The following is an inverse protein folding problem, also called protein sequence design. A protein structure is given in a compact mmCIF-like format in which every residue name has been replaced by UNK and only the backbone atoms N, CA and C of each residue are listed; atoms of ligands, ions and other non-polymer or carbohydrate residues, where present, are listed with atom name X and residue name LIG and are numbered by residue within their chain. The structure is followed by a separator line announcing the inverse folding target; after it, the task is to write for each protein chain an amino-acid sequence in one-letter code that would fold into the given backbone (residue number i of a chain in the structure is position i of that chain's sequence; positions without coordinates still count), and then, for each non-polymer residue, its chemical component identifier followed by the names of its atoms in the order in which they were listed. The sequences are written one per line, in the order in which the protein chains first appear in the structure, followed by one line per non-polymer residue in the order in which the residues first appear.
data_IF_809640395970
#
_entry.id   IF_809640395970
#
_cell.length_a   1.000
_cell.length_b   1.000
_cell.length_c   1.000
_cell.angle_alpha   90.00
_cell.angle_beta   90.00
_cell.angle_gamma   90.00
#
_symmetry.space_group_name_H-M   'P 1'
#
loop_
_entity.id
_entity.type
_entity.pdbx_description
1 polymer ?
#
# COMPACT_ATOMS: atom_id res chain seq x y z
N UNK A 1 23.87 10.22 23.20
CA UNK A 1 22.58 9.91 23.02
C UNK A 1 21.76 10.91 23.81
N UNK A 2 21.01 11.28 23.76
CA UNK A 2 19.75 11.70 24.93
C UNK A 2 19.09 10.81 25.49
N UNK A 3 18.80 10.87 26.75
CA UNK A 3 18.12 10.06 27.89
C UNK A 3 16.75 9.70 27.11
N UNK A 4 15.75 10.42 26.70
CA UNK A 4 14.70 9.99 26.22
C UNK A 4 14.50 9.08 24.99
N UNK A 5 15.88 9.36 23.58
CA UNK A 5 16.01 8.52 22.81
C UNK A 5 16.32 6.87 23.37
N UNK A 6 17.33 6.93 24.67
CA UNK A 6 17.72 5.27 24.93
C UNK A 6 16.25 5.16 25.65
N UNK A 7 15.63 5.57 26.03
CA UNK A 7 14.32 4.87 26.92
C UNK A 7 13.03 4.67 25.70
N UNK A 8 13.21 5.35 24.47
CA UNK A 8 12.39 5.22 23.38
C UNK A 8 12.60 3.83 22.69
N UNK A 9 14.21 3.87 22.26
CA UNK A 9 14.98 2.89 21.90
C UNK A 9 14.06 1.63 22.62
N UNK A 10 14.65 1.22 23.83
CA UNK A 10 14.48 0.68 24.57
C UNK A 10 12.94 -0.20 24.82
N UNK A 11 12.21 0.57 24.14
CA UNK A 11 10.82 0.29 24.54
C UNK A 11 10.25 -0.35 22.71
N UNK A 12 11.01 0.29 21.51
CA UNK A 12 11.03 0.33 20.48
C UNK A 12 11.76 -1.65 20.56
N UNK A 13 12.56 -1.68 20.83
CA UNK A 13 13.14 -3.47 20.79
C UNK A 13 12.40 -4.18 21.03
N UNK A 14 12.10 -4.01 22.19
CA UNK A 14 10.75 -5.20 22.53
C UNK A 14 9.55 -5.01 21.69
N UNK A 15 9.39 -4.11 20.84
CA UNK A 15 8.66 -4.33 19.44
C UNK A 15 9.39 -5.05 18.40
N UNK A 16 10.26 -5.31 17.98
CA UNK A 16 11.11 -5.87 17.36
C UNK A 16 10.92 -7.37 17.65
N UNK A 17 11.93 -7.38 18.77
CA UNK A 17 11.98 -8.75 19.53
C UNK A 17 11.21 -9.95 19.13
N UNK A 18 11.75 -10.87 18.78
CA UNK A 18 10.54 -12.06 17.93
C UNK A 18 8.99 -11.53 17.06
N UNK A 19 9.38 -10.68 16.85
CA UNK A 19 8.16 -10.38 15.45
C UNK A 19 8.43 -11.34 14.27
N UNK A 20 7.51 -11.76 13.98
CA UNK A 20 7.80 -12.78 12.79
C UNK A 20 6.80 -12.33 11.60
N UNK A 21 7.55 -12.68 10.97
CA UNK A 21 7.21 -12.00 9.31
C UNK A 21 7.49 -12.98 8.05
N UNK A 22 6.91 -12.64 6.77
CA UNK A 22 6.91 -13.30 5.66
C UNK A 22 7.20 -12.29 4.90
N UNK A 23 8.37 -12.01 4.20
CA UNK A 23 8.17 -11.13 2.43
C UNK A 23 8.00 -12.52 1.38
N UNK A 24 7.21 -12.25 0.95
CA UNK A 24 7.19 -13.21 -1.06
C UNK A 24 7.91 -12.40 -2.01
N UNK A 25 8.49 -13.16 -3.11
CA UNK A 25 8.89 -12.52 -3.86
C UNK A 25 8.33 -11.83 -4.97
N UNK A 26 7.18 -12.34 -4.99
CA UNK A 26 6.01 -11.71 -5.76
C UNK A 26 5.37 -10.50 -5.53
N UNK A 27 6.10 -9.83 -4.38
CA UNK A 27 5.46 -8.35 -4.04
C UNK A 27 7.01 -7.54 -4.44
N UNK A 28 7.60 -8.06 -5.05
CA UNK A 28 9.17 -7.49 -5.27
C UNK A 28 9.39 -7.57 -6.81
N UNK A 29 9.77 -6.33 -7.46
CA UNK A 29 10.20 -5.92 -8.56
C UNK A 29 11.83 -6.81 -9.37
N UNK A 30 11.37 -8.06 -9.54
CA UNK A 30 12.55 -8.82 -10.34
C UNK A 30 14.00 -8.22 -10.51
N UNK A 31 13.48 -6.94 -11.16
CA UNK A 31 14.85 -6.24 -11.98
C UNK A 31 15.81 -5.55 -10.18
N UNK A 32 14.51 -4.52 -9.60
CA UNK A 32 15.55 -4.03 -8.55
C UNK A 32 15.77 -5.36 -7.38
N UNK A 33 15.17 -6.75 -7.13
CA UNK A 33 15.43 -8.18 -6.18
C UNK A 33 17.02 -8.21 -6.93
N UNK A 34 17.29 -8.39 -7.84
CA UNK A 34 18.50 -9.06 -8.42
C UNK A 34 20.08 -7.88 -8.04
N UNK A 35 19.08 -6.89 -7.45
CA UNK A 35 20.48 -5.38 -6.93
C UNK A 35 20.55 -5.85 -5.69
N UNK A 36 19.77 -6.84 -4.82
CA UNK A 36 20.09 -6.37 -3.37
C UNK A 36 21.01 -7.71 -3.08
N UNK A 37 21.66 -7.23 -1.91
CA UNK A 37 22.68 -8.08 -1.32
C UNK A 37 22.49 -9.20 -1.19
N UNK A 38 22.96 -10.32 -1.33
CA UNK A 38 22.65 -11.70 -1.06
C UNK A 38 21.76 -11.99 0.46
N UNK A 39 22.90 -11.24 1.30
CA UNK A 39 22.10 -11.65 2.87
C UNK A 39 20.24 -10.72 3.01
N UNK A 40 20.09 -9.83 2.07
CA UNK A 40 18.58 -9.47 2.18
C UNK A 40 17.52 -10.56 1.33
N UNK A 41 18.43 -10.89 0.33
CA UNK A 41 17.96 -12.20 -1.21
C UNK A 41 17.10 -13.48 -0.09
N UNK A 42 18.14 -13.55 1.14
CA UNK A 42 17.94 -14.94 2.06
C UNK A 42 16.71 -14.64 2.92
N UNK A 43 15.92 -13.31 3.12
CA UNK A 43 14.76 -13.14 4.02
C UNK A 43 13.54 -13.48 2.95
N UNK A 44 13.71 -13.55 1.66
CA UNK A 44 12.41 -13.71 1.10
C UNK A 44 12.03 -15.25 0.89
N UNK A 45 11.04 -15.04 0.50
CA UNK A 45 10.02 -16.67 0.44
C UNK A 45 10.27 -17.66 2.03
N UNK A 46 10.85 -16.57 2.81
CA UNK A 46 11.10 -17.55 4.01
C UNK A 46 9.80 -16.69 5.13
N UNK A 47 9.61 -17.90 6.48
CA UNK A 47 9.67 -17.10 8.12
C UNK A 47 10.48 -16.74 8.27
N UNK A 48 10.55 -15.42 8.59
CA UNK A 48 11.46 -14.54 9.45
C UNK A 48 11.47 -14.49 10.81
N UNK A 49 12.20 -14.59 11.61
CA UNK A 49 11.55 -13.50 12.98
C UNK A 49 12.93 -12.84 13.83
N UNK A 50 12.72 -12.24 14.31
CA UNK A 50 13.61 -11.28 14.64
C UNK A 50 14.00 -12.05 16.32
N UNK A 51 15.58 -12.41 16.62
CA UNK A 51 15.77 -12.74 17.96
C UNK A 51 15.86 -12.02 19.10
N UNK A 52 16.27 -12.32 20.15
CA UNK A 52 16.16 -11.58 21.03
C UNK A 52 17.42 -10.47 21.17
N UNK A 53 18.67 -10.81 20.34
CA UNK A 53 20.09 -10.07 20.27
C UNK A 53 19.79 -9.14 18.90
N UNK A 54 18.75 -8.99 18.13
CA UNK A 54 18.24 -7.96 16.78
C UNK A 54 18.41 -8.89 15.63
N UNK A 55 18.96 -9.99 15.57
CA UNK A 55 19.30 -10.51 14.35
C UNK A 55 18.17 -11.29 13.49
N UNK A 56 18.38 -11.33 12.95
CA UNK A 56 17.22 -12.03 11.68
C UNK A 56 17.62 -13.56 11.41
N UNK A 57 16.27 -14.79 11.73
CA UNK A 57 16.82 -16.03 12.21
C UNK A 57 15.74 -16.69 11.34
N UNK A 58 15.90 -17.54 10.54
CA UNK A 58 15.36 -18.09 9.60
C UNK A 58 15.29 -19.08 9.42
N UNK A 59 13.69 -19.73 9.21
CA UNK A 59 13.13 -20.99 9.83
C UNK A 59 11.84 -21.64 9.25
N UNK A 60 12.10 -22.50 8.43
CA UNK A 60 10.94 -23.71 7.57
C UNK A 60 9.93 -23.65 9.15
N UNK A 61 9.94 -23.59 9.97
CA UNK A 61 8.83 -24.00 10.70
C UNK A 61 8.88 -23.48 12.29
N UNK A 62 8.23 -22.58 12.66
CA UNK A 62 8.72 -21.77 14.02
C UNK A 62 7.53 -22.55 15.08
N UNK A 63 8.22 -23.03 16.44
CA UNK A 63 8.04 -23.48 17.21
C UNK A 63 6.64 -22.25 17.93
N UNK A 64 5.46 -22.95 18.66
CA UNK A 64 4.72 -21.95 19.28
C UNK A 64 5.23 -21.20 20.47
N UNK A 65 6.36 -21.74 20.99
CA UNK A 65 7.07 -21.02 22.33
C UNK A 65 7.81 -19.63 21.93
N UNK A 66 8.41 -19.53 20.72
CA UNK A 66 8.68 -18.24 19.98
C UNK A 66 7.22 -17.20 20.23
N UNK A 67 6.37 -17.11 20.48
CA UNK A 67 5.01 -16.37 20.21
C UNK A 67 4.94 -15.95 21.65
N UNK A 68 5.18 -16.93 22.86
CA UNK A 68 4.86 -16.92 24.21
C UNK A 68 6.19 -15.63 25.15
N UNK A 69 7.25 -15.43 24.18
CA UNK A 69 8.33 -15.01 24.85
C UNK A 69 7.71 -12.87 24.56
N UNK A 70 6.89 -12.90 22.96
CA UNK A 70 6.84 -11.83 22.59
C UNK A 70 5.34 -10.94 23.65
N UNK A 71 4.31 -11.42 24.33
CA UNK A 71 3.15 -11.52 25.01
C UNK A 71 4.07 -10.37 26.30
N UNK A 72 5.00 -11.33 26.47
CA UNK A 72 5.92 -11.04 28.00
C UNK A 72 6.76 -9.78 27.59
N UNK A 73 7.35 -9.86 26.14
CA UNK A 73 8.01 -8.73 26.04
C UNK A 73 7.40 -7.18 25.88
N UNK A 74 5.78 -7.50 25.39
CA UNK A 74 5.26 -5.86 25.43
C UNK A 74 4.61 -6.02 26.51
N UNK A 75 4.02 -6.81 27.25
CA UNK A 75 4.06 -6.63 28.90
C UNK A 75 4.87 -5.79 29.40
N UNK A 76 6.21 -6.22 29.71
CA UNK A 76 7.29 -5.45 29.89
C UNK A 76 7.50 -3.85 29.60
N UNK A 77 6.85 -3.41 28.22
CA UNK A 77 6.79 -1.76 27.80
C UNK A 77 5.90 -1.72 28.96
N UNK A 78 4.37 -2.26 28.88
CA UNK A 78 3.46 -1.73 29.88
C UNK A 78 3.86 -1.08 31.38
N UNK A 79 4.39 -1.85 31.51
CA UNK A 79 5.46 -1.70 33.00
C UNK A 79 5.96 -0.20 33.23
N UNK A 80 7.41 -0.25 32.10
CA UNK A 80 8.24 1.01 31.80
C UNK A 80 7.44 1.83 31.14
N UNK A 81 6.43 1.96 30.74
CA UNK A 81 5.67 2.96 30.44
C UNK A 81 5.10 3.77 31.98
N UNK A 82 4.63 2.71 32.89
CA UNK A 82 4.00 3.57 33.74
C UNK A 82 4.96 4.21 34.68
N UNK A 83 6.11 3.24 34.40
CA UNK A 83 7.35 4.28 35.35
C UNK A 83 8.25 5.29 34.62
N UNK A 84 7.81 5.40 33.32
CA UNK A 84 8.30 6.81 32.74
C UNK A 84 7.16 7.98 32.78
N UNK A 85 6.33 7.43 33.08
CA UNK A 85 4.91 8.41 33.37
C UNK A 85 5.33 8.67 34.51
N UNK A 86 5.57 8.64 35.67
CA UNK A 86 5.97 8.63 37.13
C UNK A 86 7.58 9.56 37.15
N UNK A 87 8.53 9.10 35.68
CA UNK A 87 10.18 9.43 36.18
C UNK A 87 10.14 10.96 34.99
N UNK A 88 9.11 10.73 33.91
CA UNK A 88 9.52 12.19 32.79
C UNK A 88 8.58 13.43 33.08
N UNK A 89 9.20 14.35 33.02
CA UNK A 89 7.73 15.29 33.05
C UNK A 89 6.81 15.40 31.58
N UNK A 90 5.56 16.39 32.15
CA UNK A 90 4.81 15.25 31.02
C UNK A 90 4.77 15.67 29.69
N UNK A 91 5.49 16.89 29.15
CA UNK A 91 5.96 16.95 27.60
C UNK A 91 6.59 15.86 27.13
N UNK A 92 8.17 15.46 28.03
CA UNK A 92 8.42 14.11 27.21
C UNK A 92 7.96 13.03 27.48
N UNK A 93 7.17 12.87 28.21
CA UNK A 93 6.54 12.04 28.34
C UNK A 93 5.23 11.11 27.22
N UNK A 94 4.52 12.47 26.92
CA UNK A 94 3.99 12.71 25.63
C UNK A 94 4.52 12.59 24.41
N UNK A 95 5.85 13.08 24.37
CA UNK A 95 6.47 12.98 23.25
C UNK A 95 6.68 11.25 23.11
N UNK A 96 7.18 11.03 24.39
CA UNK A 96 7.55 9.61 23.90
C UNK A 96 6.81 8.84 23.29
N UNK A 97 5.43 8.50 24.32
CA UNK A 97 4.20 8.19 24.63
C UNK A 97 3.58 7.78 22.88
N UNK A 98 3.62 9.23 22.61
CA UNK A 98 3.24 9.09 20.92
C UNK A 98 3.87 8.20 19.87
N UNK A 99 5.23 8.94 19.81
CA UNK A 99 6.16 7.88 19.45
C UNK A 99 5.74 6.34 19.24
N UNK A 100 6.12 6.14 20.46
CA UNK A 100 5.79 4.49 20.75
C UNK A 100 4.69 4.19 19.90
N UNK A 101 3.19 4.88 20.36
CA UNK A 101 2.17 4.25 19.70
C UNK A 101 2.26 4.59 18.23
N UNK A 102 2.85 5.80 17.73
CA UNK A 102 3.06 5.15 16.07
C UNK A 102 3.14 4.42 15.82
N UNK A 103 4.64 3.61 16.50
CA UNK A 103 5.33 2.92 15.90
C UNK A 103 4.61 1.29 16.62
N UNK A 104 3.82 1.14 17.37
CA UNK A 104 3.22 -0.01 17.37
C UNK A 104 2.31 -0.07 16.74
N UNK A 105 1.48 1.18 16.22
CA UNK A 105 0.15 1.19 15.07
C UNK A 105 1.13 0.44 14.13
N UNK A 106 1.97 0.82 13.37
CA UNK A 106 2.65 0.13 12.27
C UNK A 106 2.63 -1.30 12.13
N UNK A 107 3.66 -1.44 13.34
CA UNK A 107 3.66 -3.12 13.42
C UNK A 107 2.65 -4.26 13.78
N UNK A 108 1.50 -3.30 14.74
CA UNK A 108 0.19 -3.96 14.23
C UNK A 108 -0.07 -4.08 13.31
N UNK A 109 -0.31 -3.00 12.26
CA UNK A 109 -0.78 -2.86 11.30
C UNK A 109 -0.34 -4.14 10.04
N UNK A 110 0.70 -4.21 10.05
CA UNK A 110 1.66 -4.83 9.37
C UNK A 110 1.13 -6.39 9.79
N UNK A 111 1.35 -7.03 10.99
CA UNK A 111 0.77 -7.92 12.24
C UNK A 111 -0.41 -8.68 11.60
N UNK A 112 -1.66 -7.60 11.68
CA UNK A 112 -2.73 -7.83 11.20
C UNK A 112 -3.22 -8.15 9.40
N UNK A 113 -1.82 -7.91 8.97
CA UNK A 113 -2.15 -8.65 7.17
C UNK A 113 -1.16 -9.45 7.07
N UNK A 114 -0.22 -10.18 7.83
CA UNK A 114 0.71 -11.28 7.44
C UNK A 114 0.03 -12.72 7.08
N UNK A 115 -0.98 -12.64 8.20
CA UNK A 115 -2.13 -13.92 7.65
C UNK A 115 -2.58 -14.18 6.61
N UNK A 116 -3.31 -12.90 5.85
CA UNK A 116 -3.58 -13.03 4.70
C UNK A 116 -3.01 -12.74 3.88
N UNK A 117 -1.38 -12.40 3.77
CA UNK A 117 -0.24 -12.29 2.77
C UNK A 117 0.15 -13.52 2.70
N UNK A 118 0.32 -14.01 3.77
CA UNK A 118 0.69 -15.46 3.65
C UNK A 118 -0.03 -16.28 3.32
N UNK A 119 -1.55 -16.67 3.33
CA UNK A 119 -2.31 -17.11 2.26
C UNK A 119 -2.14 -17.14 1.12
N UNK A 120 -2.19 -15.57 0.24
CA UNK A 120 -2.12 -15.52 -0.74
C UNK A 120 -1.22 -15.55 -1.67
N UNK A 121 0.39 -15.82 -0.86
CA UNK A 121 1.60 -15.47 -1.81
C UNK A 121 2.25 -16.63 -1.37
N UNK A 122 1.74 -17.37 -0.30
CA UNK A 122 2.84 -18.21 0.26
C UNK A 122 3.12 -19.88 -0.63
N UNK A 123 3.70 -20.38 -1.30
CA UNK A 123 3.43 -21.97 -1.74
C UNK A 123 3.04 -22.82 -1.01
N UNK A 124 3.54 -22.76 -0.23
CA UNK A 124 3.28 -23.80 1.29
C UNK A 124 2.59 -22.79 2.12
N UNK A 125 1.33 -23.34 2.83
CA UNK A 125 0.25 -22.70 3.45
C UNK A 125 0.34 -23.39 4.80
N UNK A 126 1.11 -23.81 5.60
CA UNK A 126 1.22 -24.16 7.10
C UNK A 126 0.45 -23.50 7.91
N UNK A 127 -0.53 -24.36 8.24
CA UNK A 127 -1.52 -23.74 9.44
C UNK A 127 -0.96 -23.31 10.75
N UNK A 128 0.36 -23.92 11.10
CA UNK A 128 0.83 -23.48 12.36
C UNK A 128 0.99 -21.95 12.10
N UNK A 129 2.01 -21.65 10.40
CA UNK A 129 2.45 -20.47 10.86
C UNK A 129 1.30 -19.14 10.69
N UNK A 130 0.06 -20.16 9.90
CA UNK A 130 -0.91 -19.23 10.13
C UNK A 130 -1.60 -18.74 11.77
N UNK A 131 -1.38 -19.50 12.35
CA UNK A 131 -1.78 -19.49 14.34
C UNK A 131 -1.11 -18.80 14.96
N UNK A 132 0.37 -18.56 13.50
CA UNK A 132 1.55 -17.75 14.25
C UNK A 132 1.47 -16.46 14.40
N UNK A 133 0.77 -15.99 13.13
CA UNK A 133 0.53 -14.33 12.22
C UNK A 133 -0.64 -14.12 13.21
N UNK A 134 -1.92 -14.83 13.25
CA UNK A 134 -2.79 -14.60 14.01
C UNK A 134 -2.79 -14.36 15.74
N UNK A 135 -1.78 -15.21 16.60
CA UNK A 135 -1.34 -14.77 17.99
C UNK A 135 -0.36 -13.75 17.82
N UNK A 136 0.48 -13.39 17.09
CA UNK A 136 0.88 -12.06 16.82
C UNK A 136 0.25 -10.56 16.68
N UNK A 137 -0.88 -10.25 15.85
CA UNK A 137 -1.51 -10.37 15.66
C UNK A 137 -2.56 -9.59 16.74
N UNK A 138 -3.26 -10.58 17.64
CA UNK A 138 -3.54 -10.68 19.21
C UNK A 138 -3.11 -9.49 20.47
N UNK A 139 -1.28 -10.74 20.15
CA UNK A 139 -0.53 -9.64 21.38
C UNK A 139 -0.78 -8.39 20.84
N UNK A 140 -0.15 -7.81 19.59
CA UNK A 140 -0.24 -6.38 19.09
C UNK A 140 -1.63 -5.57 19.24
N UNK A 141 -2.55 -5.68 19.23
CA UNK A 141 -3.95 -5.38 19.55
C UNK A 141 -4.30 -5.58 20.46
N UNK A 142 -3.75 -6.81 21.75
CA UNK A 142 -4.12 -6.46 22.95
C UNK A 142 -3.21 -5.50 23.97
N UNK A 143 -1.81 -5.38 22.96
CA UNK A 143 -0.75 -4.30 23.96
C UNK A 143 -1.04 -2.92 23.48
N UNK A 144 -2.11 -2.47 22.28
CA UNK A 144 -2.67 -1.57 22.02
C UNK A 144 -3.19 -0.68 22.57
N UNK A 145 -4.66 -1.79 23.60
CA UNK A 145 -5.51 -1.28 23.85
C UNK A 145 -4.98 -1.47 25.75
N UNK A 146 -3.72 -2.17 26.00
CA UNK A 146 -3.23 -1.97 27.42
C UNK A 146 -2.52 -0.07 27.30
N UNK A 147 -1.47 -0.07 25.88
CA UNK A 147 -0.86 1.32 25.94
C UNK A 147 -1.95 2.77 26.02
N UNK A 148 -3.21 2.29 25.60
CA UNK A 148 -4.18 3.40 25.46
C UNK A 148 -4.43 3.59 26.74
N UNK A 149 -4.88 2.54 27.87
CA UNK A 149 -5.53 2.95 29.53
C UNK A 149 -4.25 3.46 30.01
N UNK A 150 -3.00 3.19 29.75
CA UNK A 150 -1.67 3.79 30.39
C UNK A 150 -1.66 4.97 30.10
N UNK A 151 -1.73 5.35 28.71
CA UNK A 151 -1.22 6.90 28.24
C UNK A 151 -2.31 7.83 27.95
N UNK A 152 -3.42 7.77 27.75
CA UNK A 152 -4.54 7.90 27.57
C UNK A 152 -4.95 8.46 26.68
N UNK A 153 -3.89 8.50 25.40
CA UNK A 153 -3.57 8.36 23.81
C UNK A 153 -4.84 7.21 23.33
N UNK A 154 -5.10 7.90 21.86
CA UNK A 154 -6.32 6.89 21.36
C UNK A 154 -5.67 6.82 20.04
N UNK A 155 -5.22 4.92 19.74
CA UNK A 155 -5.26 5.19 18.43
C UNK A 155 -5.54 5.50 17.12
N UNK A 156 -4.25 6.48 16.29
CA UNK A 156 -5.20 6.92 15.38
C UNK A 156 -5.03 6.00 13.91
N UNK A 157 -6.33 6.07 13.30
CA UNK A 157 -6.33 5.17 11.89
C UNK A 157 -5.55 5.44 11.39
N UNK A 158 -4.30 4.18 11.47
CA UNK A 158 -3.14 4.32 10.54
C UNK A 158 -3.43 4.26 9.47
N UNK A 159 -2.70 5.41 8.21
CA UNK A 159 -2.71 6.02 7.30
C UNK A 159 -1.73 5.68 6.42
N UNK A 160 -2.39 4.41 5.38
CA UNK A 160 -1.07 3.37 5.14
C UNK A 160 0.00 4.71 3.87
N UNK A 161 -1.19 5.66 3.43
CA UNK A 161 -0.56 6.55 2.57
C UNK A 161 0.62 7.66 3.32
N UNK A 162 0.12 8.20 4.38
CA UNK A 162 0.32 9.09 4.95
C UNK A 162 2.31 8.05 5.62
N UNK A 163 1.67 6.80 6.21
CA UNK A 163 3.39 6.50 6.33
C UNK A 163 4.23 5.98 5.45
N UNK A 164 3.65 5.53 4.11
CA UNK A 164 4.69 5.24 3.13
C UNK A 164 4.89 6.50 2.75
N UNK A 165 4.62 8.28 2.47
CA UNK A 165 4.83 9.07 2.50
C UNK A 165 6.16 9.56 3.55
N UNK A 166 5.38 9.45 4.87
CA UNK A 166 6.92 9.97 5.57
C UNK A 166 8.03 8.57 5.64
N UNK A 167 7.97 7.73 5.26
CA UNK A 167 8.86 6.24 4.97
C UNK A 167 10.01 7.09 3.78
N UNK A 168 9.20 7.20 2.95
CA UNK A 168 9.74 8.00 1.40
C UNK A 168 10.34 9.03 1.75
N UNK A 169 10.13 9.77 3.01
CA UNK A 169 10.66 11.21 3.37
C UNK A 169 11.99 10.78 3.85
N UNK A 170 11.92 9.58 4.27
CA UNK A 170 13.65 9.36 5.27
C UNK A 170 14.72 9.27 4.60
N UNK A 171 15.55 9.86 5.22
CA UNK A 171 16.77 9.72 4.53
C UNK A 171 17.56 8.11 3.69
N UNK A 172 16.82 7.36 4.53
CA UNK A 172 17.03 5.90 3.59
C UNK A 172 16.75 5.34 2.71
N UNK A 173 15.69 5.76 2.70
CA UNK A 173 14.63 5.18 1.51
C UNK A 173 14.42 6.38 0.46
N UNK A 174 14.71 7.81 1.05
CA UNK A 174 15.35 8.91 -0.34
C UNK A 174 16.45 8.67 -1.22
N UNK A 175 17.38 7.32 -0.35
CA UNK A 175 18.22 6.91 -1.11
C UNK A 175 17.73 5.39 -2.06
N UNK A 176 16.83 4.96 -2.00
CA UNK A 176 16.30 3.76 -2.56
C UNK A 176 15.17 4.23 -3.20
N UNK A 177 14.55 5.63 -3.16
CA UNK A 177 14.27 6.48 -3.88
C UNK A 177 15.02 6.77 -5.41
N UNK A 178 15.35 5.56 -6.00
CA UNK A 178 15.78 5.70 -7.66
C UNK A 178 14.97 6.49 -7.69
N UNK A 179 14.90 7.48 -8.74
CA UNK A 179 14.01 7.81 -10.04
C UNK A 179 13.36 6.53 -10.51
N UNK A 180 12.46 5.60 -10.54
CA UNK A 180 12.01 4.76 -11.08
C UNK A 180 11.04 5.62 -12.09
N UNK A 181 11.78 5.92 -13.22
CA UNK A 181 10.99 6.51 -14.51
C UNK A 181 9.57 6.20 -14.41
N UNK A 182 8.58 7.06 -13.93
CA UNK A 182 6.88 6.91 -13.81
C UNK A 182 6.46 5.57 -14.57
N UNK A 183 6.06 4.64 -14.00
CA UNK A 183 5.44 3.69 -15.07
C UNK A 183 4.77 4.12 -16.11
N UNK A 184 4.93 4.18 -17.56
CA UNK A 184 4.29 4.69 -18.00
C UNK A 184 2.86 3.98 -18.52
N UNK A 185 1.80 5.25 -17.69
CA UNK A 185 -0.02 4.95 -17.31
C UNK A 185 -0.30 4.37 -18.68
N UNK A 186 -1.39 3.52 -18.80
CA UNK A 186 -2.52 3.04 -20.02
C UNK A 186 -3.22 3.59 -20.11
N UNK A 187 -4.44 3.61 -21.13
CA UNK A 187 -6.07 4.01 -20.52
C UNK A 187 -6.41 3.03 -19.70
N UNK A 188 -6.53 2.12 -19.63
CA UNK A 188 -7.00 1.24 -18.34
C UNK A 188 -6.95 1.80 -17.27
N UNK A 189 -5.63 2.65 -16.86
CA UNK A 189 -5.38 3.02 -15.56
C UNK A 189 -5.93 4.09 -15.19
N UNK A 190 -6.89 4.60 -16.05
CA UNK A 190 -7.67 6.11 -15.94
C UNK A 190 -9.32 5.35 -15.73
N UNK A 191 -9.89 3.86 -15.53
CA UNK A 191 -11.05 3.57 -15.61
C UNK A 191 -11.00 2.91 -14.28
N UNK A 192 -12.08 3.79 -13.45
CA UNK A 192 -12.10 3.34 -12.13
C UNK A 192 -13.62 2.26 -12.15
N UNK A 193 -12.85 1.31 -12.78
CA UNK A 193 -13.93 -0.10 -12.80
C UNK A 193 -12.90 -1.57 -12.63
N UNK A 194 -13.24 -2.50 -12.15
CA UNK A 194 -12.41 -3.46 -11.40
C UNK A 194 -12.26 -4.63 -13.04
N UNK A 195 -13.38 -4.56 -13.81
CA UNK A 195 -12.88 -4.92 -15.77
C UNK A 195 -12.14 -4.08 -16.23
N UNK A 196 -11.23 -2.78 -15.73
CA UNK A 196 -10.55 -1.95 -17.10
C UNK A 196 -10.24 -2.50 -18.13
N UNK A 197 -9.35 -3.70 -17.97
CA UNK A 197 -8.51 -4.45 -18.96
C UNK A 197 -9.64 -4.87 -20.24
N UNK A 198 -10.41 -5.20 -19.67
CA UNK A 198 -12.03 -5.40 -20.64
C UNK A 198 -12.53 -4.63 -21.39
N UNK A 199 -12.79 -3.28 -20.97
CA UNK A 199 -13.04 -2.10 -20.98
C UNK A 199 -12.64 -1.78 -22.60
N UNK A 200 -11.00 -1.76 -21.87
CA UNK A 200 -10.21 -0.90 -22.63
C UNK A 200 -10.27 -1.72 -23.91
N UNK A 201 -9.85 -2.77 -23.38
CA UNK A 201 -10.32 -3.91 -24.85
C UNK A 201 -11.29 -4.01 -25.86
N UNK A 202 -12.33 -3.61 -25.17
CA UNK A 202 -13.63 -3.53 -25.99
C UNK A 202 -13.60 -2.61 -26.77
N UNK A 203 -13.30 -1.75 -26.20
CA UNK A 203 -13.36 0.00 -26.73
C UNK A 203 -12.22 0.21 -28.27
N UNK A 204 -10.84 -0.86 -27.42
CA UNK A 204 -10.17 -0.86 -29.22
C UNK A 204 -10.40 -1.61 -29.95
N UNK A 205 -10.86 -2.91 -29.75
CA UNK A 205 -11.75 -3.55 -31.55
C UNK A 205 -12.25 -2.82 -31.52
N UNK A 206 -13.37 -2.30 -31.02
CA UNK A 206 -14.49 -1.14 -31.50
C UNK A 206 -13.67 -0.31 -32.55
N UNK A 207 -12.99 0.76 -32.06
CA UNK A 207 -12.79 1.85 -32.17
C UNK A 207 -11.06 1.50 -32.76
N UNK A 208 -10.51 1.51 -33.15
CA UNK A 208 -9.20 1.12 -33.65
C UNK A 208 -8.62 2.20 -33.63
N UNK A 209 -9.29 3.00 -35.04
CA UNK A 209 -8.54 4.19 -35.45
C UNK A 209 -9.41 5.68 -35.15
N UNK A 210 -9.77 5.80 -34.13
CA UNK A 210 -10.29 6.26 -33.33
C UNK A 210 -9.67 8.05 -33.37
N UNK A 211 -10.28 8.99 -33.85
CA UNK A 211 -9.09 10.40 -33.23
C UNK A 211 -9.93 11.44 -32.74
N UNK A 212 -9.35 12.60 -32.38
CA UNK A 212 -9.83 14.17 -32.03
C UNK A 212 -11.22 14.06 -31.33
N UNK A 213 -11.97 14.49 -31.69
CA UNK A 213 -13.11 14.91 -31.00
C UNK A 213 -13.77 13.78 -30.88
N UNK A 214 -14.25 12.75 -31.66
CA UNK A 214 -14.45 10.98 -31.50
C UNK A 214 -14.05 10.93 -30.12
N UNK A 215 -12.62 10.55 -30.01
CA UNK A 215 -12.36 10.18 -29.09
C UNK A 215 -13.17 10.65 -27.48
N UNK A 216 -12.70 12.11 -27.55
CA UNK A 216 -13.55 12.73 -26.72
C UNK A 216 -14.88 12.43 -26.44
N UNK A 217 -15.75 12.36 -27.21
CA UNK A 217 -17.11 11.19 -27.05
C UNK A 217 -17.06 9.78 -26.15
N UNK A 218 -15.68 8.75 -26.54
CA UNK A 218 -15.40 7.85 -25.82
C UNK A 218 -15.15 8.25 -24.04
N UNK A 219 -14.48 9.29 -23.79
CA UNK A 219 -14.25 10.15 -22.64
C UNK A 219 -15.45 10.61 -21.64
N UNK A 220 -16.38 10.96 -22.37
CA UNK A 220 -17.38 12.01 -21.94
C UNK A 220 -18.47 10.76 -21.49
N UNK A 221 -18.39 9.59 -22.25
CA UNK A 221 -19.79 8.28 -21.75
C UNK A 221 -18.93 7.84 -20.55
N UNK A 222 -17.30 7.24 -20.67
CA UNK A 222 -16.98 6.88 -19.29
C UNK A 222 -17.02 7.88 -18.00
N UNK A 223 -16.71 8.73 -18.18
CA UNK A 223 -17.08 9.99 -17.35
C UNK A 223 -18.69 10.02 -16.38
N UNK A 224 -19.70 9.82 -17.60
CA UNK A 224 -21.08 10.08 -17.23
C UNK A 224 -21.97 8.82 -16.54
N UNK A 225 -20.66 7.69 -16.72
CA UNK A 225 -21.29 6.32 -16.66
C UNK A 225 -20.23 6.26 -15.44
N UNK A 226 -19.36 7.69 -14.37
CA UNK A 226 -18.20 7.40 -13.63
C UNK A 226 -17.96 5.82 -13.65
N UNK A 227 -17.02 6.22 -14.53
CA UNK A 227 -15.90 4.98 -15.06
C UNK A 227 -14.65 5.23 -15.45
N UNK A 228 -14.56 7.27 -15.46
CA UNK A 228 -13.89 7.75 -15.33
C UNK A 228 -13.91 8.77 -14.56
N UNK A 229 -12.86 9.68 -14.00
CA UNK A 229 -12.83 10.74 -13.26
C UNK A 229 -11.69 11.50 -13.83
N UNK A 230 -11.74 12.78 -14.06
CA UNK A 230 -11.16 13.85 -14.62
C UNK A 230 -11.04 15.30 -14.11
N UNK A 231 -9.66 14.84 -13.05
CA UNK A 231 -9.65 16.02 -12.50
C UNK A 231 -8.55 17.22 -13.11
N UNK A 232 -8.30 18.65 -12.91
CA UNK A 232 -7.18 19.48 -13.14
C UNK A 232 -6.19 18.61 -13.14
N UNK A 233 -5.30 18.63 -13.92
CA UNK A 233 -4.03 17.75 -14.18
C UNK A 233 -4.01 16.72 -14.44
N UNK A 234 -5.33 15.68 -14.77
CA UNK A 234 -5.47 14.46 -14.69
C UNK A 234 -5.38 14.33 -16.88
N UNK A 235 -5.87 15.40 -17.17
CA UNK A 235 -6.03 15.79 -18.63
C UNK A 235 -5.10 14.87 -19.43
N UNK A 236 -3.83 15.75 -19.34
CA UNK A 236 -2.37 15.23 -19.66
C UNK A 236 -2.02 14.24 -19.55
N UNK A 237 -2.35 13.99 -18.17
CA UNK A 237 -1.56 11.96 -18.23
C UNK A 237 -2.41 10.79 -19.07
N UNK A 238 -3.97 11.54 -19.25
CA UNK A 238 -5.06 10.68 -19.84
C UNK A 238 -4.22 10.79 -21.35
N UNK A 239 -4.44 12.03 -21.49
CA UNK A 239 -3.71 12.07 -23.12
C UNK A 239 -2.30 11.25 -23.41
N UNK A 240 -1.38 11.16 -22.84
CA UNK A 240 -0.55 10.39 -22.92
C UNK A 240 -0.90 9.05 -22.99
N UNK A 241 -1.60 8.56 -22.39
CA UNK A 241 -1.84 7.33 -21.98
C UNK A 241 -2.54 6.95 -23.31
N UNK A 242 -3.99 7.30 -23.66
CA UNK A 242 -4.59 7.26 -24.91
C UNK A 242 -3.32 7.32 -25.97
N UNK A 243 -2.59 7.98 -26.19
CA UNK A 243 -1.60 7.69 -27.22
C UNK A 243 -1.25 7.04 -27.22
N UNK A 244 -0.82 6.11 -26.06
CA UNK A 244 0.30 4.98 -25.99
C UNK A 244 -0.62 3.88 -25.94
N UNK A 245 -1.47 3.66 -25.48
CA UNK A 245 -2.78 2.84 -25.98
C UNK A 245 -3.38 2.91 -27.52
N UNK A 246 -4.02 3.41 -27.88
CA UNK A 246 -4.76 3.12 -29.02
C UNK A 246 -3.37 3.15 -30.32
N UNK A 247 -2.30 2.98 -30.37
CA UNK A 247 -0.86 3.47 -30.95
C UNK A 247 -1.07 3.59 -32.56
N UNK A 248 -1.93 4.78 -32.56
CA UNK A 248 -2.71 5.40 -33.98
C UNK A 248 -2.29 6.85 -33.55
N UNK A 249 -2.91 7.99 -34.58
CA UNK A 249 -2.58 9.18 -34.81
C UNK A 249 -3.84 9.74 -33.88
N UNK A 250 -4.05 10.03 -32.66
CA UNK A 250 -5.35 10.35 -31.70
C UNK A 250 -5.71 11.89 -32.26
N UNK A 251 -5.21 12.47 -33.06
CA UNK A 251 -4.87 14.04 -32.82
C UNK A 251 -4.71 14.75 -31.44
N UNK A 252 -4.55 16.41 -31.50
CA UNK A 252 -3.89 16.65 -30.70
C UNK A 252 -4.74 17.28 -29.85
N UNK A 253 -3.81 17.38 -28.24
CA UNK A 253 -4.72 17.10 -27.20
C UNK A 253 -5.52 18.33 -27.14
N UNK A 254 -5.93 19.78 -27.71
CA UNK A 254 -6.85 20.63 -27.56
C UNK A 254 -7.41 20.13 -28.94
N UNK A 255 -7.53 19.34 -29.41
CA UNK A 255 -8.64 18.26 -30.41
C UNK A 255 -9.46 17.95 -29.83
N UNK A 256 -8.90 16.71 -28.59
CA UNK A 256 -9.34 16.09 -27.43
C UNK A 256 -10.36 17.33 -26.53
N UNK A 257 -9.57 17.75 -26.23
CA UNK A 257 -9.64 17.80 -24.78
C UNK A 257 -9.91 19.70 -24.96
N UNK A 258 -9.81 20.21 -25.65
CA UNK A 258 -10.22 21.96 -25.74
C UNK A 258 -11.27 21.94 -26.64
N UNK A 259 -12.22 21.12 -26.70
CA UNK A 259 -13.72 20.97 -27.13
C UNK A 259 -15.11 20.61 -26.62
N UNK A 260 -15.67 21.51 -26.03
CA UNK A 260 -17.15 20.73 -25.05
C UNK A 260 -17.90 20.14 -25.42
N UNK A 261 -18.53 19.14 -25.52
CA UNK A 261 -19.43 18.20 -26.03
C UNK A 261 -20.46 18.66 -26.02
N UNK A 262 -21.12 19.20 -27.67
CA UNK A 262 -22.72 19.88 -27.90
C UNK A 262 -23.54 18.15 -27.98
N UNK A 263 -24.30 17.72 -27.68
CA UNK A 263 -25.12 16.22 -27.29
C UNK A 263 -26.37 16.32 -28.39
N UNK A 264 -26.35 17.87 -28.84
CA UNK A 264 -27.74 18.07 -29.58
C UNK A 264 -27.56 18.53 -30.93
N UNK A 265 -25.82 19.03 -31.12
CA UNK A 265 -25.16 19.61 -32.63
C UNK A 265 -24.69 18.56 -33.29
N UNK A 266 -23.87 18.06 -31.95
CA UNK A 266 -22.87 16.67 -32.64
C UNK A 266 -23.51 15.35 -33.10
N UNK A 267 -23.51 15.54 -34.06
CA UNK A 267 -24.13 14.37 -35.53
C UNK A 267 -23.61 12.95 -35.10
N UNK A 268 -22.62 12.63 -34.81
CA UNK A 268 -21.61 11.35 -34.04
C UNK A 268 -21.96 11.29 -32.92
N UNK A 269 -22.07 12.17 -32.15
CA UNK A 269 -22.54 11.98 -30.56
C UNK A 269 -22.91 10.78 -30.44
N UNK A 270 -24.33 10.83 -30.02
CA UNK A 270 -25.37 9.79 -29.76
C UNK A 270 -25.69 8.26 -30.61
N UNK A 271 -24.66 8.33 -32.02
CA UNK A 271 -24.37 7.05 -32.22
C UNK A 271 -23.59 6.26 -31.64
N UNK A 272 -21.67 7.11 -31.40
CA UNK A 272 -21.24 6.42 -31.07
C UNK A 272 -21.39 6.33 -29.27
N UNK A 273 -21.94 7.03 -28.40
CA UNK A 273 -22.30 6.88 -27.24
C UNK A 273 -23.43 5.41 -27.34
N UNK A 274 -24.50 5.58 -28.00
CA UNK A 274 -25.64 4.40 -27.57
C UNK A 274 -24.55 2.96 -28.01
N UNK A 275 -23.22 3.45 -29.52
CA UNK A 275 -22.50 1.64 -29.49
C UNK A 275 -22.04 1.34 -28.60
N UNK A 276 -21.26 2.75 -27.82
CA UNK A 276 -20.63 2.15 -26.28
C UNK A 276 -21.61 1.35 -25.57
N UNK A 277 -22.91 2.46 -25.38
CA UNK A 277 -23.87 1.39 -24.11
C UNK A 277 -24.19 0.24 -24.71
N UNK A 278 -24.41 -0.27 -26.39
CA UNK A 278 -24.73 -1.18 -26.51
C UNK A 278 -23.24 -2.23 -26.11
N UNK A 279 -22.16 -2.13 -26.16
CA UNK A 279 -20.91 -3.52 -26.40
C UNK A 279 -20.15 -3.07 -24.87
N UNK A 280 -20.74 -2.11 -24.35
CA UNK A 280 -20.07 -2.04 -21.99
C UNK A 280 -21.08 -2.47 -21.45
N UNK A 281 -22.81 -2.55 -21.78
CA UNK A 281 -23.90 -2.66 -20.78
C UNK A 281 -23.42 -4.13 -20.35
N UNK A 282 -22.65 -5.27 -20.05
CA UNK A 282 -22.57 -6.00 -19.35
C UNK A 282 -21.08 -5.81 -18.24
N UNK A 283 -20.93 -4.00 -18.10
CA UNK A 283 -19.86 -4.05 -17.50
C UNK A 283 -20.49 -2.68 -16.53
N UNK A 284 -21.61 -2.50 -16.47
CA UNK A 284 -22.22 -1.16 -16.21
C UNK A 284 -23.76 -1.49 -16.20
#
# INVERSE_FOLDING_TARGET
MSELNSKYNELINEIFRNFIFYIPISILDMEEFKKLPEESKSVIDRITYIDEDLNFVYENSLGFSTLLLKSSKLKNNCFKLIEYKETLNAISFSYLSENYLKQLETYAFFSNQLSLYFEKNSPDKDINTQALFNCQSLNFNTHIAEVEKITGLKVQNFNQQNFIQEVKETPVFKRFSVNLAPREKYFRDFISHEKNKEIESTILKKYPTIKGKKMRYIIDFLVKKKALTITYGTQTELYDALKRTFNCNIGTYPSIFGYKVNENKDSDYSRITNELETILNQYF
#
